data_IF_271855997229
#
_entry.id   IF_271855997229
#
_cell.length_a   1.000
_cell.length_b   1.000
_cell.length_c   1.000
_cell.angle_alpha   90.00
_cell.angle_beta   90.00
_cell.angle_gamma   90.00
#
_symmetry.space_group_name_H-M   'P 1'
#
loop_
_entity.id
_entity.type
_entity.pdbx_description
1 polymer ?
#
# COMPACT_ATOMS: atom_id res chain seq x y z
N UNK A 1 -10.00 -34.56 -18.86
CA UNK A 1 -10.62 -33.77 -18.99
C UNK A 1 -11.50 -33.01 -17.74
N UNK A 2 -11.14 -31.52 -17.39
CA UNK A 2 -11.79 -31.15 -16.24
C UNK A 2 -13.76 -30.72 -16.57
N UNK A 3 -13.97 -31.50 -15.69
CA UNK A 3 -15.40 -31.31 -15.81
C UNK A 3 -15.90 -30.04 -14.58
N UNK A 4 -16.40 -28.41 -15.27
CA UNK A 4 -15.83 -27.52 -13.94
C UNK A 4 -16.91 -27.42 -12.80
N UNK A 5 -18.00 -28.20 -13.44
CA UNK A 5 -19.07 -28.33 -12.13
C UNK A 5 -18.54 -29.60 -10.64
N UNK A 6 -17.59 -30.41 -11.27
CA UNK A 6 -16.75 -31.89 -10.46
C UNK A 6 -15.56 -31.22 -9.88
N UNK A 7 -15.03 -29.89 -10.29
CA UNK A 7 -13.77 -29.39 -10.27
C UNK A 7 -13.80 -28.05 -9.29
N UNK A 8 -14.75 -27.85 -8.88
CA UNK A 8 -14.30 -26.64 -7.42
C UNK A 8 -13.42 -27.18 -6.35
N UNK A 9 -13.21 -25.65 -5.72
CA UNK A 9 -12.51 -25.82 -4.67
C UNK A 9 -12.38 -26.58 -3.57
N UNK A 10 -14.06 -26.68 -3.28
CA UNK A 10 -14.88 -27.42 -2.39
C UNK A 10 -14.67 -29.02 -2.56
N UNK A 11 -15.07 -29.15 -3.81
CA UNK A 11 -14.43 -30.65 -4.43
C UNK A 11 -13.48 -31.06 -4.55
N UNK A 12 -12.26 -30.29 -4.32
CA UNK A 12 -11.42 -31.20 -4.27
C UNK A 12 -10.23 -30.80 -3.81
N UNK A 13 -10.37 -30.13 -2.57
CA UNK A 13 -9.35 -29.35 -1.51
C UNK A 13 -10.73 -28.56 -0.53
N UNK A 14 -11.64 -29.83 0.10
CA UNK A 14 -12.40 -29.16 1.42
C UNK A 14 -11.86 -28.92 2.50
N UNK A 15 -10.21 -29.00 2.75
CA UNK A 15 -9.72 -28.20 3.88
C UNK A 15 -9.52 -26.85 3.46
N UNK A 16 -8.65 -27.05 2.03
CA UNK A 16 -8.35 -25.40 1.94
C UNK A 16 -9.73 -24.76 1.12
N UNK A 17 -11.13 -25.54 1.09
CA UNK A 17 -12.24 -24.37 0.96
C UNK A 17 -12.75 -24.14 2.52
N UNK A 18 -12.69 -25.36 2.99
CA UNK A 18 -12.99 -24.12 4.62
C UNK A 18 -11.58 -23.09 5.43
N UNK A 19 -10.78 -22.99 4.97
CA UNK A 19 -10.27 -22.23 4.76
C UNK A 19 -10.17 -21.15 4.05
N UNK A 20 -10.63 -21.15 3.27
CA UNK A 20 -10.87 -19.88 2.34
C UNK A 20 -12.69 -19.14 3.03
N UNK A 21 -13.54 -20.21 3.19
CA UNK A 21 -14.57 -19.62 3.99
C UNK A 21 -15.03 -19.22 5.63
N UNK A 22 -13.70 -19.60 6.01
CA UNK A 22 -13.24 -19.11 7.68
C UNK A 22 -12.59 -17.62 7.20
N UNK A 23 -12.00 -17.32 6.30
CA UNK A 23 -11.12 -15.89 6.02
C UNK A 23 -12.15 -14.92 5.55
N UNK A 24 -13.16 -15.38 4.59
CA UNK A 24 -14.20 -14.96 3.81
C UNK A 24 -14.70 -14.02 5.00
N UNK A 25 -15.42 -15.15 6.01
CA UNK A 25 -16.47 -14.22 7.11
C UNK A 25 -15.58 -13.56 7.97
N UNK A 26 -14.36 -14.05 8.16
CA UNK A 26 -14.00 -12.63 9.30
C UNK A 26 -13.83 -11.64 8.19
N UNK A 27 -12.92 -11.27 7.44
CA UNK A 27 -13.36 -9.96 6.35
C UNK A 27 -14.98 -9.69 6.84
N UNK A 28 -15.60 -10.24 6.36
CA UNK A 28 -16.78 -9.43 6.61
C UNK A 28 -17.36 -8.95 8.16
N UNK A 29 -16.67 -9.97 9.18
CA UNK A 29 -16.86 -9.51 10.42
C UNK A 29 -16.10 -8.75 11.32
N UNK A 30 -15.36 -8.52 10.61
CA UNK A 30 -14.21 -7.14 11.06
C UNK A 30 -14.47 -6.40 10.73
N UNK A 31 -13.98 -5.11 11.24
CA UNK A 31 -13.89 -4.08 10.66
C UNK A 31 -12.05 -3.64 10.69
N UNK A 32 -11.66 -3.74 9.00
CA UNK A 32 -10.16 -3.69 8.46
C UNK A 32 -9.99 -2.21 8.62
N UNK A 33 -8.79 -2.01 9.68
CA UNK A 33 -8.21 -0.74 9.78
C UNK A 33 -6.34 -1.15 9.35
N UNK A 34 -6.28 -2.22 8.82
CA UNK A 34 -4.78 -1.80 8.23
C UNK A 34 -4.78 -1.30 7.29
N UNK A 35 -3.82 -0.38 7.21
CA UNK A 35 -3.61 0.83 6.38
C UNK A 35 -3.41 0.53 4.97
N UNK A 36 -2.61 -0.89 4.70
CA UNK A 36 -1.99 -1.71 3.56
C UNK A 36 -3.23 -2.67 2.93
N UNK A 37 -4.28 -2.72 3.51
CA UNK A 37 -5.31 -3.64 3.11
C UNK A 37 -6.55 -2.83 2.34
N UNK A 38 -7.34 -3.73 1.24
CA UNK A 38 -8.68 -3.12 1.15
C UNK A 38 -9.30 -4.44 0.69
N UNK A 39 -10.84 -4.14 0.06
CA UNK A 39 -11.23 -5.55 -0.54
C UNK A 39 -11.32 -4.43 -1.44
N UNK A 40 -10.80 -5.67 -2.84
CA UNK A 40 -11.05 -5.64 -4.25
C UNK A 40 -12.38 -5.99 -5.17
N UNK A 41 -12.67 -5.72 -6.27
CA UNK A 41 -14.14 -5.62 -6.52
C UNK A 41 -14.17 -7.33 -7.85
N UNK A 42 -15.68 -7.77 -7.35
CA UNK A 42 -15.51 -8.90 -7.57
C UNK A 42 -14.94 -9.32 -9.00
N UNK A 43 -14.98 -8.42 -9.45
CA UNK A 43 -14.50 -8.08 -11.23
C UNK A 43 -12.89 -8.40 -11.55
N UNK A 44 -12.67 -8.01 -10.19
CA UNK A 44 -10.71 -8.11 -10.33
C UNK A 44 -10.59 -9.56 -9.98
N UNK A 45 -11.13 -9.90 -8.80
CA UNK A 45 -11.14 -11.73 -8.58
C UNK A 45 -11.81 -12.34 -9.39
N UNK A 46 -12.63 -12.20 -10.37
CA UNK A 46 -12.84 -13.08 -11.51
C UNK A 46 -12.02 -13.32 -12.49
N UNK A 47 -11.40 -12.28 -12.95
CA UNK A 47 -10.21 -11.66 -13.99
C UNK A 47 -9.03 -12.60 -13.35
N UNK A 48 -9.06 -12.73 -11.79
CA UNK A 48 -7.42 -13.15 -11.80
C UNK A 48 -7.90 -15.21 -12.10
N UNK A 49 -8.99 -15.37 -11.76
CA UNK A 49 -9.36 -17.19 -11.59
C UNK A 49 -10.15 -16.93 -13.37
N UNK A 50 -9.39 -16.04 -14.32
CA UNK A 50 -9.82 -16.51 -15.38
C UNK A 50 -8.52 -17.56 -15.78
N UNK A 51 -8.93 -18.23 -17.57
CA UNK A 51 -8.02 -19.21 -17.79
C UNK A 51 -6.68 -18.41 -18.37
N UNK A 52 -6.53 -17.16 -18.20
CA UNK A 52 -5.01 -16.52 -18.39
C UNK A 52 -3.81 -17.06 -17.89
N UNK A 53 -3.99 -17.65 -16.63
CA UNK A 53 -3.24 -18.19 -15.86
C UNK A 53 -2.53 -19.24 -16.53
N UNK A 54 -2.91 -19.99 -17.78
CA UNK A 54 -2.33 -20.83 -18.53
C UNK A 54 -1.55 -20.48 -19.39
N UNK A 55 -1.30 -19.02 -19.73
CA UNK A 55 -0.56 -18.20 -20.89
C UNK A 55 0.51 -18.39 -20.35
N UNK A 56 1.73 -18.85 -21.30
CA UNK A 56 2.84 -18.08 -20.63
C UNK A 56 3.32 -17.27 -22.15
N UNK A 57 3.75 -15.79 -21.91
CA UNK A 57 3.59 -14.83 -22.13
C UNK A 57 5.15 -14.08 -22.01
N UNK A 58 6.20 -14.54 -21.80
CA UNK A 58 7.46 -13.74 -21.62
C UNK A 58 7.91 -12.70 -23.21
N UNK A 59 8.63 -11.67 -22.65
CA UNK A 59 8.50 -10.55 -23.46
C UNK A 59 7.02 -9.44 -23.18
N UNK A 60 7.13 -8.99 -24.12
CA UNK A 60 5.99 -7.10 -24.26
C UNK A 60 4.77 -7.56 -24.94
N UNK A 61 4.05 -6.53 -24.95
CA UNK A 61 2.66 -6.77 -26.33
C UNK A 61 3.75 -6.54 -27.80
N UNK A 62 2.94 -7.28 -28.31
CA UNK A 62 3.89 -7.48 -29.77
C UNK A 62 5.29 -7.57 -29.95
N UNK A 63 6.00 -8.36 -29.00
CA UNK A 63 7.41 -8.57 -28.80
C UNK A 63 7.67 -9.53 -28.12
N UNK A 64 6.73 -11.06 -28.13
CA UNK A 64 6.65 -12.13 -26.90
C UNK A 64 7.79 -13.21 -27.48
N UNK A 65 8.10 -14.00 -26.51
CA UNK A 65 8.66 -14.99 -27.16
C UNK A 65 7.81 -16.45 -27.57
N UNK A 66 6.91 -16.47 -27.17
CA UNK A 66 6.15 -17.50 -27.46
C UNK A 66 4.76 -17.15 -28.51
N UNK A 67 3.92 -18.21 -29.19
CA UNK A 67 2.73 -17.98 -30.10
C UNK A 67 1.81 -17.59 -28.90
N UNK A 68 0.73 -17.42 -29.80
CA UNK A 68 -0.35 -17.59 -29.52
C UNK A 68 -1.10 -16.45 -28.21
N UNK A 69 0.12 -15.11 -28.52
CA UNK A 69 -0.03 -13.93 -27.60
C UNK A 69 -0.93 -12.94 -28.02
N UNK A 70 -2.00 -13.16 -28.74
CA UNK A 70 -2.76 -11.75 -29.71
C UNK A 70 -3.58 -11.37 -28.68
N UNK A 71 -4.23 -12.42 -27.76
CA UNK A 71 -5.08 -12.13 -26.71
C UNK A 71 -4.78 -11.39 -25.46
N UNK A 72 -3.57 -11.88 -24.97
CA UNK A 72 -3.01 -11.24 -24.11
C UNK A 72 -2.09 -10.09 -23.61
N UNK A 73 -1.97 -10.13 -25.40
CA UNK A 73 -1.24 -8.62 -25.80
C UNK A 73 -2.05 -7.47 -25.36
N UNK A 74 -3.24 -8.02 -25.87
CA UNK A 74 -4.08 -6.64 -25.73
C UNK A 74 -4.88 -6.75 -24.13
N UNK A 75 -4.50 -7.32 -22.95
CA UNK A 75 -5.02 -7.77 -21.86
C UNK A 75 -3.50 -6.78 -21.54
N UNK A 76 -2.30 -6.68 -21.84
CA UNK A 76 -1.66 -5.69 -21.10
C UNK A 76 -1.10 -4.72 -21.33
N UNK A 77 -1.41 -4.13 -22.66
CA UNK A 77 -1.88 -3.54 -23.33
C UNK A 77 -2.75 -2.59 -22.80
N UNK A 78 -3.96 -2.87 -22.50
CA UNK A 78 -4.95 -2.11 -21.54
C UNK A 78 -4.58 -1.61 -20.62
N UNK A 79 -4.24 -2.40 -19.78
CA UNK A 79 -3.65 -1.91 -18.40
C UNK A 79 -2.44 -1.31 -18.28
N UNK A 80 -1.27 -1.07 -19.42
CA UNK A 80 -0.39 -0.31 -19.99
C UNK A 80 -1.14 1.35 -19.77
N UNK A 81 -2.07 1.53 -20.53
CA UNK A 81 -2.81 2.50 -21.45
C UNK A 81 -3.83 3.15 -20.33
N UNK A 82 -4.58 2.22 -19.54
CA UNK A 82 -5.38 2.51 -18.56
C UNK A 82 -4.24 3.43 -17.00
N UNK A 83 -3.18 2.40 -16.85
CA UNK A 83 -2.03 3.30 -15.60
C UNK A 83 -1.66 4.48 -16.22
N UNK A 84 -1.29 4.86 -17.54
CA UNK A 84 -0.65 5.68 -18.04
C UNK A 84 -2.07 7.20 -17.88
N UNK A 85 -2.35 6.68 -18.09
CA UNK A 85 -4.40 7.29 -18.43
C UNK A 85 -4.56 8.20 -16.92
N UNK A 86 -4.31 7.36 -15.90
CA UNK A 86 -4.41 7.18 -14.42
C UNK A 86 -3.35 8.19 -13.80
N UNK A 87 -2.54 8.37 -13.97
CA UNK A 87 -1.25 9.08 -13.16
C UNK A 87 -0.85 10.27 -14.51
N UNK A 88 -1.18 10.06 -15.51
CA UNK A 88 -0.44 11.12 -16.30
C UNK A 88 1.51 10.60 -16.85
N UNK A 89 1.36 9.42 -16.70
CA UNK A 89 2.80 8.47 -17.23
C UNK A 89 2.97 8.74 -18.84
N UNK A 90 4.04 8.97 -18.90
CA UNK A 90 4.81 8.61 -20.38
C UNK A 90 5.04 7.41 -20.58
N UNK A 91 5.22 6.79 -19.56
CA UNK A 91 5.75 5.20 -20.27
C UNK A 91 5.32 4.02 -18.76
N UNK A 92 5.07 2.79 -18.41
CA UNK A 92 4.78 2.01 -17.59
C UNK A 92 5.24 0.53 -17.58
N UNK A 93 5.48 -0.29 -16.70
CA UNK A 93 5.70 -1.64 -16.87
C UNK A 93 4.57 -2.62 -16.02
N UNK A 94 4.07 -3.32 -16.50
CA UNK A 94 2.50 -3.45 -15.32
C UNK A 94 3.14 -4.95 -14.82
N UNK A 95 4.43 -5.41 -15.65
CA UNK A 95 4.70 -7.09 -14.89
C UNK A 95 5.02 -7.29 -14.22
N UNK A 96 5.67 -6.19 -12.77
CA UNK A 96 6.26 -6.67 -11.51
C UNK A 96 5.05 -7.09 -10.70
N UNK A 97 5.25 -8.51 -10.07
CA UNK A 97 4.54 -9.04 -9.35
C UNK A 97 4.14 -8.76 -7.58
N UNK A 98 5.16 -7.58 -7.36
CA UNK A 98 5.29 -6.95 -6.12
C UNK A 98 5.63 -5.77 -6.21
N UNK A 99 5.37 -4.91 -4.79
CA UNK A 99 5.76 -3.44 -4.97
C UNK A 99 7.05 -3.67 -4.58
N UNK A 100 7.51 -4.35 -4.43
CA UNK A 100 9.49 -4.91 -3.63
C UNK A 100 9.99 -4.93 -5.09
N UNK A 101 9.11 -6.23 -5.88
CA UNK A 101 10.09 -6.01 -7.09
C UNK A 101 9.76 -5.10 -8.00
N UNK A 102 8.78 -4.27 -8.20
CA UNK A 102 8.83 -2.48 -9.02
C UNK A 102 10.29 -2.18 -8.52
N UNK A 103 10.33 -1.63 -7.44
CA UNK A 103 11.34 -0.87 -6.51
C UNK A 103 12.62 -2.12 -7.12
N UNK A 104 12.79 -2.88 -6.93
CA UNK A 104 13.86 -4.07 -7.12
C UNK A 104 14.14 -3.45 -8.95
N UNK A 105 13.19 -3.84 -9.32
CA UNK A 105 13.60 -3.32 -10.72
C UNK A 105 14.17 -2.17 -11.46
N UNK A 106 13.89 -1.16 -10.95
CA UNK A 106 13.80 0.37 -10.86
C UNK A 106 15.60 0.29 -10.49
N UNK A 107 15.67 -0.20 -8.90
CA UNK A 107 17.35 -0.39 -8.84
C UNK A 107 18.06 -0.98 -9.48
N UNK A 108 17.60 -2.62 -10.32
CA UNK A 108 18.14 -3.32 -11.20
C UNK A 108 18.79 -2.68 -12.43
N UNK A 109 17.89 -1.57 -12.57
CA UNK A 109 17.96 -0.66 -13.93
C UNK A 109 19.07 0.35 -13.61
N UNK A 110 19.39 0.90 -12.69
CA UNK A 110 19.57 2.28 -12.75
C UNK A 110 21.33 2.11 -11.79
N UNK A 111 20.84 1.38 -11.06
CA UNK A 111 22.28 0.76 -9.44
C UNK A 111 22.78 -0.11 -9.82
N UNK A 112 23.85 -0.29 -9.23
CA UNK A 112 25.28 -1.11 -9.14
C UNK A 112 25.47 -1.85 -7.78
N UNK A 113 25.97 -2.76 -7.39
CA UNK A 113 26.31 -3.49 -5.73
C UNK A 113 27.29 -2.21 -5.60
N UNK A 114 26.87 -1.48 -4.28
CA UNK A 114 27.91 -0.74 -3.39
C UNK A 114 27.27 0.66 -3.62
N UNK A 115 26.51 0.86 -4.87
CA UNK A 115 25.76 2.44 -4.83
C UNK A 115 25.36 3.09 -3.54
N UNK A 116 25.51 4.51 -3.26
CA UNK A 116 24.82 4.78 -2.49
C UNK A 116 23.33 4.98 -2.68
N UNK A 117 22.40 5.08 -1.70
CA UNK A 117 21.04 4.90 -1.87
C UNK A 117 20.62 5.75 -0.82
N UNK A 118 19.49 7.06 -0.94
CA UNK A 118 18.90 7.62 0.03
C UNK A 118 17.68 7.25 -0.07
N UNK A 119 17.18 7.32 1.31
CA UNK A 119 15.49 6.40 1.46
C UNK A 119 15.00 7.53 2.83
N UNK A 120 13.84 7.25 3.27
CA UNK A 120 13.49 7.24 4.72
C UNK A 120 13.71 6.38 5.32
N UNK A 121 13.65 6.83 6.95
CA UNK A 121 14.03 5.85 7.94
C UNK A 121 13.21 4.98 8.14
N UNK A 122 13.03 3.72 8.22
CA UNK A 122 12.22 2.58 8.49
C UNK A 122 11.30 3.02 10.10
N UNK A 123 12.14 3.84 11.05
CA UNK A 123 11.61 3.66 12.30
C UNK A 123 11.05 5.23 12.49
N UNK A 124 11.21 5.92 11.00
CA UNK A 124 10.31 6.95 10.83
C UNK A 124 8.89 6.99 9.41
N UNK A 125 9.04 5.39 9.40
CA UNK A 125 7.74 5.45 8.61
C UNK A 125 8.38 5.25 6.97
N UNK A 126 9.56 4.89 6.66
CA UNK A 126 9.42 4.27 5.41
C UNK A 126 9.33 2.75 5.55
N UNK A 127 9.66 2.30 4.14
CA UNK A 127 9.50 0.91 3.56
C UNK A 127 10.93 0.55 4.04
N UNK A 128 10.95 -1.14 4.02
CA UNK A 128 11.76 -2.22 4.15
C UNK A 128 12.60 -1.92 3.29
N UNK A 129 12.03 -1.78 1.89
CA UNK A 129 12.72 -1.75 0.69
C UNK A 129 13.52 -0.65 0.16
N UNK A 130 13.45 0.90 0.70
CA UNK A 130 14.22 1.73 0.90
C UNK A 130 15.72 1.92 1.51
N UNK A 131 15.85 0.55 1.69
CA UNK A 131 17.29 0.41 2.64
C UNK A 131 17.59 -0.34 4.15
N UNK A 132 16.24 -0.91 4.59
CA UNK A 132 16.75 -1.42 5.32
C UNK A 132 17.44 -2.91 5.17
N UNK A 133 18.17 -3.24 6.55
CA UNK A 133 19.20 -3.96 6.33
C UNK A 133 19.42 -5.41 6.40
N UNK A 134 17.99 -6.03 6.61
CA UNK A 134 17.26 -7.25 6.14
C UNK A 134 17.07 -7.14 4.92
N UNK A 135 16.22 -6.17 4.60
CA UNK A 135 16.38 -6.15 2.82
C UNK A 135 17.10 -6.46 1.72
N UNK A 136 17.29 -6.89 0.13
CA UNK A 136 18.23 -6.37 -0.59
C UNK A 136 18.26 -5.36 -0.26
N UNK A 137 17.86 -3.96 -0.77
CA UNK A 137 18.53 -2.93 -0.69
C UNK A 137 18.89 -2.07 0.50
N UNK A 138 19.41 -2.56 1.53
CA UNK A 138 20.32 -2.77 2.52
C UNK A 138 21.00 -3.55 2.51
N UNK A 139 21.28 -4.67 1.70
CA UNK A 139 22.62 -5.36 1.42
C UNK A 139 23.31 -5.06 0.45
N UNK A 140 22.57 -4.74 -0.30
CA UNK A 140 23.40 -4.57 -1.73
C UNK A 140 23.81 -2.94 -1.64
N UNK A 141 23.25 -2.11 -1.29
CA UNK A 141 23.43 -0.61 -1.23
C UNK A 141 23.97 0.14 -0.10
N UNK A 142 24.98 1.67 -0.58
CA UNK A 142 25.17 1.68 0.71
C UNK A 142 23.97 2.72 1.39
N UNK A 143 23.26 2.54 2.70
CA UNK A 143 22.16 3.20 2.64
C UNK A 143 22.13 4.93 3.62
N UNK A 144 22.00 5.62 2.97
CA UNK A 144 21.57 6.98 4.12
C UNK A 144 20.15 7.22 4.06
N UNK A 145 19.82 7.43 5.75
CA UNK A 145 18.42 7.63 5.86
C UNK A 145 17.84 9.01 6.11
N UNK A 146 17.29 9.93 5.63
CA UNK A 146 16.79 11.14 6.03
C UNK A 146 15.50 10.29 6.96
N UNK A 147 15.53 11.69 8.05
CA UNK A 147 14.19 11.35 8.84
C UNK A 147 12.58 12.29 8.73
N UNK A 148 12.74 12.40 10.18
CA UNK A 148 11.49 13.22 10.52
C UNK A 148 12.34 14.73 11.83
N UNK A 149 11.50 16.06 11.72
CA UNK A 149 11.65 16.89 12.54
C UNK A 149 11.28 16.46 13.91
N UNK A 150 11.71 17.98 14.49
CA UNK A 150 10.73 17.75 15.97
C UNK A 150 8.70 17.87 15.37
N UNK A 151 8.30 18.82 14.47
CA UNK A 151 6.97 18.40 14.72
C UNK A 151 6.44 17.36 13.61
N UNK A 152 7.15 16.21 13.80
CA UNK A 152 7.23 15.33 13.11
C UNK A 152 6.64 14.73 11.31
N UNK A 153 7.23 16.12 11.19
CA UNK A 153 7.12 15.79 9.55
C UNK A 153 8.66 15.85 8.62
N UNK A 154 8.62 15.23 7.26
CA UNK A 154 9.74 15.04 6.82
C UNK A 154 10.82 16.18 7.00
N UNK A 155 11.89 15.75 7.71
CA UNK A 155 12.89 16.74 7.65
C UNK A 155 13.66 17.02 6.35
N UNK A 156 13.21 18.11 5.26
CA UNK A 156 13.95 18.38 3.91
C UNK A 156 15.66 19.30 4.29
N UNK A 157 15.60 20.12 4.93
CA UNK A 157 16.46 20.40 5.25
C UNK A 157 17.93 19.75 5.50
N UNK A 158 17.42 18.53 6.65
CA UNK A 158 18.18 17.53 7.05
C UNK A 158 18.96 16.17 5.76
N UNK A 159 17.30 16.21 5.09
CA UNK A 159 17.11 15.61 3.60
C UNK A 159 18.63 15.92 2.74
N UNK A 160 18.59 17.36 2.56
CA UNK A 160 19.21 18.14 1.53
C UNK A 160 20.81 18.33 2.13
N UNK A 161 20.82 18.31 3.22
CA UNK A 161 22.31 18.36 3.66
C UNK A 161 23.16 17.20 3.76
N UNK A 162 21.98 15.80 4.18
CA UNK A 162 22.58 14.05 3.90
C UNK A 162 22.80 14.01 2.05
N UNK A 163 22.13 14.62 1.23
CA UNK A 163 22.55 14.21 -0.29
C UNK A 163 23.55 15.03 -0.72
N UNK A 164 24.05 16.56 -0.02
CA UNK A 164 25.00 17.04 -0.45
C UNK A 164 26.09 15.75 -0.08
N UNK A 165 26.27 15.95 1.41
CA UNK A 165 27.49 14.85 2.37
C UNK A 165 27.73 13.73 1.01
N UNK A 166 26.66 12.77 1.04
CA UNK A 166 26.78 11.49 0.81
C UNK A 166 26.94 11.24 -0.91
N UNK A 167 25.97 12.29 -1.70
CA UNK A 167 26.01 12.44 -3.28
C UNK A 167 25.46 10.97 -3.54
N UNK A 168 24.27 10.68 -3.42
CA UNK A 168 23.41 8.88 -3.20
C UNK A 168 22.93 8.94 -4.80
N UNK A 169 23.14 8.39 -5.77
CA UNK A 169 23.05 8.02 -7.29
C UNK A 169 21.14 7.92 -7.09
N UNK A 170 20.77 7.59 -5.94
CA UNK A 170 19.11 7.28 -6.44
C UNK A 170 18.37 8.14 -4.78
N UNK A 171 17.68 8.56 -5.12
CA UNK A 171 17.01 9.50 -3.24
C UNK A 171 15.20 8.84 -4.17
N UNK A 172 14.80 7.88 -2.65
CA UNK A 172 14.01 7.02 -2.97
C UNK A 172 12.85 7.89 -1.76
N UNK A 173 11.36 8.30 -2.02
CA UNK A 173 10.53 9.21 -1.40
C UNK A 173 9.46 8.33 -1.14
N UNK A 174 8.48 8.72 -0.35
CA UNK A 174 7.09 7.89 -0.15
C UNK A 174 7.77 6.67 1.19
N UNK A 175 6.16 6.33 1.78
CA UNK A 175 6.13 6.02 3.20
C UNK A 175 5.24 4.55 3.40
N UNK A 176 5.28 3.84 4.53
CA UNK A 176 4.37 3.27 4.88
C UNK A 176 3.66 3.50 5.74
N UNK A 177 3.46 4.40 6.60
CA UNK A 177 3.36 5.11 8.10
C UNK A 177 3.66 6.40 8.28
N UNK A 178 3.30 7.14 7.29
CA UNK A 178 3.45 8.57 7.31
C UNK A 178 2.38 9.47 6.94
N UNK A 179 1.61 10.17 7.89
CA UNK A 179 0.16 10.84 7.52
C UNK A 179 0.24 12.22 6.95
N UNK A 180 1.02 12.74 6.84
CA UNK A 180 0.95 13.66 6.31
C UNK A 180 1.47 14.25 5.07
N UNK A 181 1.35 14.94 4.09
CA UNK A 181 1.51 14.94 2.65
C UNK A 181 2.83 15.06 2.17
N UNK A 182 3.29 14.77 1.36
CA UNK A 182 4.84 14.78 0.83
C UNK A 182 5.27 15.51 -0.19
N UNK A 183 6.70 16.38 -0.03
CA UNK A 183 6.68 17.24 -1.27
C UNK A 183 7.62 16.96 -1.61
N UNK A 184 7.21 15.89 -3.10
CA UNK A 184 7.86 15.78 -4.31
C UNK A 184 8.45 16.37 -4.86
N UNK A 185 8.08 17.94 -5.44
CA UNK A 185 8.75 18.51 -5.82
C UNK A 185 10.01 19.51 -5.05
N UNK A 186 10.28 19.07 -3.77
CA UNK A 186 11.11 19.97 -3.05
C UNK A 186 12.01 18.44 -2.92
N UNK A 187 11.98 17.39 -2.69
CA UNK A 187 12.74 16.28 -2.65
C UNK A 187 13.35 15.88 -4.22
N UNK A 188 12.26 16.12 -5.56
CA UNK A 188 13.06 16.30 -6.66
C UNK A 188 14.49 17.02 -7.19
N UNK A 189 14.12 18.39 -6.57
CA UNK A 189 15.33 19.59 -6.73
C UNK A 189 16.21 19.07 -5.68
N UNK A 190 16.17 18.42 -4.30
CA UNK A 190 17.50 17.76 -4.05
C UNK A 190 17.89 17.02 -4.57
N UNK A 191 16.99 16.15 -5.03
CA UNK A 191 18.09 14.99 -5.51
C UNK A 191 18.34 15.25 -7.22
N UNK A 192 18.08 16.55 -7.85
CA UNK A 192 18.60 16.86 -9.27
C UNK A 192 19.82 18.10 -8.86
N UNK A 193 19.82 18.20 -7.27
CA UNK A 193 21.33 19.44 -6.92
C UNK A 193 22.44 18.62 -6.45
N UNK A 194 22.83 17.07 -6.67
CA UNK A 194 23.08 16.44 -6.42
C UNK A 194 23.33 15.39 -7.72
N UNK A 195 22.35 15.61 -8.59
CA UNK A 195 22.74 14.39 -9.98
C UNK A 195 22.47 13.13 -9.77
N UNK A 196 21.59 13.04 -8.51
CA UNK A 196 20.69 11.64 -8.54
C UNK A 196 19.55 11.10 -9.43
N UNK A 197 18.89 9.88 -9.60
CA UNK A 197 17.62 9.87 -9.59
C UNK A 197 16.50 9.76 -8.61
N UNK A 198 15.67 10.12 -9.19
CA UNK A 198 14.60 10.68 -8.02
C UNK A 198 13.68 9.47 -7.96
N UNK A 199 13.42 8.42 -7.43
CA UNK A 199 12.23 7.65 -7.56
C UNK A 199 10.75 7.58 -6.39
N UNK A 200 9.57 7.33 -6.57
CA UNK A 200 8.62 7.59 -5.25
C UNK A 200 8.06 6.37 -5.29
N UNK A 201 8.34 5.72 -4.53
CA UNK A 201 6.90 4.47 -4.04
C UNK A 201 5.96 5.09 -3.34
N UNK A 202 4.86 4.91 -4.22
CA UNK A 202 3.62 5.82 -3.92
C UNK A 202 2.50 4.51 -3.49
N UNK A 203 3.31 3.45 -3.34
CA UNK A 203 2.50 2.28 -2.53
C UNK A 203 1.36 2.40 -1.96
N UNK A 204 1.39 3.33 -0.90
CA UNK A 204 0.29 3.69 0.24
C UNK A 204 -1.02 4.79 -0.42
N UNK A 205 -0.31 5.85 -0.91
CA UNK A 205 -0.90 7.01 -1.27
C UNK A 205 -1.51 6.47 -3.72
N UNK A 206 -1.22 5.95 -3.77
CA UNK A 206 -1.49 5.52 -5.17
C UNK A 206 -3.04 5.52 -5.50
N UNK A 207 -3.94 4.89 -4.95
CA UNK A 207 -5.36 5.16 -4.71
C UNK A 207 -5.79 6.86 -4.50
N UNK A 208 -5.01 7.73 -3.70
CA UNK A 208 -5.33 9.19 -3.46
C UNK A 208 -4.87 9.75 -4.33
N UNK A 209 -3.50 9.71 -5.22
CA UNK A 209 -2.58 10.41 -6.63
C UNK A 209 -3.82 10.17 -7.55
N UNK A 210 -4.23 8.62 -7.68
CA UNK A 210 -5.20 8.66 -8.75
C UNK A 210 -6.47 9.67 -8.96
N UNK A 211 -6.85 9.71 -7.68
CA UNK A 211 -8.16 10.79 -7.27
C UNK A 211 -7.90 12.02 -7.44
N UNK A 212 -6.38 12.18 -7.02
CA UNK A 212 -6.37 13.70 -7.47
C UNK A 212 -6.38 14.44 -6.04
N UNK A 213 -6.44 13.41 -5.26
CA UNK A 213 -6.64 14.58 -3.63
C UNK A 213 -5.46 13.93 -2.55
N UNK A 214 -4.33 13.98 -3.24
CA UNK A 214 -3.16 13.51 -2.90
C UNK A 214 -1.82 14.22 -3.70
N UNK A 215 -1.01 14.81 -3.84
CA UNK A 215 0.03 15.09 -4.50
C UNK A 215 0.54 14.29 -6.02
N UNK A 216 0.62 14.57 -6.46
CA UNK A 216 1.24 13.56 -7.84
C UNK A 216 2.35 13.60 -8.04
N UNK A 217 3.43 12.23 -7.60
CA UNK A 217 4.83 12.50 -7.96
C UNK A 217 5.34 12.69 -9.36
N UNK A 218 4.39 11.59 -10.26
CA UNK A 218 4.63 11.37 -11.47
C UNK A 218 5.71 12.76 -12.50
N UNK A 219 5.19 14.01 -12.41
CA UNK A 219 5.92 15.66 -12.86
C UNK A 219 7.09 15.20 -12.41
N UNK A 220 7.49 14.92 -11.42
CA UNK A 220 8.80 15.38 -10.62
C UNK A 220 9.47 14.08 -10.55
N UNK A 221 9.24 13.12 -10.59
CA UNK A 221 10.04 11.72 -10.52
C UNK A 221 10.30 11.25 -11.55
N UNK A 222 11.38 10.81 -12.14
CA UNK A 222 12.47 9.68 -13.19
C UNK A 222 11.81 8.36 -12.75
N UNK A 223 11.31 7.96 -11.67
CA UNK A 223 10.39 6.88 -11.58
C UNK A 223 9.43 6.81 -10.57
N UNK A 224 8.10 6.29 -10.68
CA UNK A 224 7.05 5.92 -9.90
C UNK A 224 6.76 4.51 -9.45
N UNK A 225 6.85 4.06 -8.55
CA UNK A 225 6.59 3.08 -8.17
C UNK A 225 5.17 2.80 -7.22
N UNK A 226 4.16 1.62 -7.83
CA UNK A 226 3.21 1.48 -6.32
C UNK A 226 3.12 -0.06 -6.68
N UNK A 227 2.64 -0.70 -5.24
CA UNK A 227 1.41 -1.46 -5.07
C UNK A 227 0.27 -1.27 -5.80
N UNK A 228 -0.65 -2.62 -6.40
CA UNK A 228 -1.99 -2.06 -7.02
C UNK A 228 -3.40 -2.72 -6.05
N UNK A 229 -3.12 -3.19 -4.64
CA UNK A 229 -3.62 -3.81 -3.67
C UNK A 229 -4.04 -3.22 -2.65
N UNK A 230 -3.28 -1.95 -2.30
CA UNK A 230 -3.80 -0.63 -0.77
C UNK A 230 -4.90 -0.16 -1.64
N UNK A 231 -4.52 1.40 -1.34
CA UNK A 231 -5.58 2.05 -1.34
C UNK A 231 -6.27 2.03 -3.04
N UNK A 232 -5.45 1.79 -4.40
CA UNK A 232 -5.82 1.53 -5.75
C UNK A 232 -6.63 0.61 -5.60
N UNK A 233 -6.65 -0.01 -4.72
CA UNK A 233 -7.64 -1.39 -4.45
C UNK A 233 -7.98 -2.36 -6.01
N UNK A 234 -6.65 -3.02 -6.11
CA UNK A 234 -6.80 -3.70 -7.08
C UNK A 234 -6.31 -5.04 -6.68
N UNK A 235 -6.00 -5.83 -7.77
CA UNK A 235 -5.01 -7.59 -7.16
C UNK A 235 -3.91 -7.15 -6.92
N UNK A 236 -3.53 -8.03 -5.80
CA UNK A 236 -1.97 -7.80 -5.38
C UNK A 236 -0.97 -7.75 -6.48
N UNK A 237 0.05 -6.95 -6.81
CA UNK A 237 1.00 -6.73 -7.91
C UNK A 237 1.47 -5.32 -7.50
N UNK A 238 2.32 -5.12 -8.56
CA UNK A 238 3.26 -3.90 -8.65
C UNK A 238 2.97 -3.31 -10.10
N UNK A 239 3.73 -2.30 -10.29
CA UNK A 239 3.74 -1.30 -11.34
C UNK A 239 4.55 -0.25 -11.41
N UNK A 240 5.48 0.20 -12.59
CA UNK A 240 6.76 1.30 -12.44
C UNK A 240 6.15 2.11 -13.45
N UNK A 241 6.07 3.16 -13.12
CA UNK A 241 5.57 4.78 -14.22
C UNK A 241 6.89 5.28 -14.24
N UNK A 242 7.58 5.89 -15.57
CA UNK A 242 8.67 6.22 -15.94
C UNK A 242 8.20 7.32 -16.91
N UNK A 243 9.82 8.30 -16.93
CA UNK A 243 9.72 9.14 -18.48
C UNK A 243 9.87 7.94 -19.33
N UNK A 244 9.84 8.29 -20.42
CA UNK A 244 9.73 7.45 -22.02
C UNK A 244 10.99 7.00 -22.16
N UNK A 245 11.81 7.61 -21.86
CA UNK A 245 13.52 7.57 -21.93
C UNK A 245 13.94 6.17 -21.21
N UNK A 246 13.08 5.65 -19.99
CA UNK A 246 13.68 5.03 -19.14
C UNK A 246 12.73 3.59 -19.46
N UNK A 247 12.31 4.05 -20.42
CA UNK A 247 11.19 2.21 -20.79
C UNK A 247 12.22 1.38 -21.14
N UNK A 248 13.11 1.07 -21.95
CA UNK A 248 13.52 0.56 -22.27
C UNK A 248 14.68 -0.82 -21.39
N UNK A 249 15.16 0.70 -20.57
CA UNK A 249 16.03 0.02 -19.52
C UNK A 249 15.12 -0.72 -18.14
N UNK A 250 14.02 -0.32 -17.87
CA UNK A 250 13.21 -0.66 -17.09
C UNK A 250 12.89 -2.14 -17.58
N UNK A 251 12.15 -1.93 -18.68
CA UNK A 251 11.76 -3.59 -19.04
C UNK A 251 12.73 -4.55 -19.13
N UNK A 252 13.68 -4.31 -19.52
CA UNK A 252 15.12 -4.98 -19.66
C UNK A 252 15.65 -5.58 -18.21
N UNK A 253 15.50 -4.78 -17.63
CA UNK A 253 15.06 -5.01 -15.80
C UNK A 253 14.30 -5.60 -15.36
N UNK A 254 12.94 -5.92 -15.80
CA UNK A 254 12.09 -6.78 -15.37
C UNK A 254 12.03 -8.00 -15.95
N UNK A 255 11.86 -8.30 -17.68
CA UNK A 255 12.34 -9.38 -18.37
C UNK A 255 13.46 -8.98 -19.02
N UNK A 256 13.97 -9.92 -18.89
CA UNK A 256 14.43 -10.96 -17.87
C UNK A 256 15.09 -10.67 -16.96
N UNK A 257 15.61 -9.18 -16.86
CA UNK A 257 16.43 -9.49 -16.08
C UNK A 257 16.23 -10.17 -14.39
N UNK A 258 14.73 -9.64 -13.72
CA UNK A 258 14.49 -10.14 -12.77
C UNK A 258 13.16 -10.50 -12.58
N UNK A 259 12.08 -11.21 -13.81
CA UNK A 259 11.33 -12.15 -13.38
C UNK A 259 11.55 -12.53 -14.87
N UNK A 260 10.10 -13.86 -15.34
CA UNK A 260 10.01 -14.61 -16.29
C UNK A 260 8.90 -14.27 -16.72
N UNK A 261 7.94 -15.63 -16.54
CA UNK A 261 6.41 -15.31 -17.71
C UNK A 261 5.93 -14.91 -16.90
N UNK A 262 5.18 -14.10 -17.13
CA UNK A 262 4.43 -12.75 -16.59
C UNK A 262 3.05 -13.49 -16.42
N UNK A 263 2.44 -13.11 -14.96
CA UNK A 263 1.29 -13.44 -14.49
C UNK A 263 0.10 -12.79 -14.98
N UNK A 264 -0.50 -12.99 -16.41
CA UNK A 264 -1.22 -12.58 -17.25
C UNK A 264 -2.29 -12.60 -17.13
N UNK A 265 -2.94 -12.85 -15.84
CA UNK A 265 -4.39 -13.19 -14.93
C UNK A 265 -4.43 -12.16 -13.56
N UNK A 266 -3.37 -12.01 -13.03
CA UNK A 266 -3.02 -10.57 -12.42
C UNK A 266 -2.98 -9.34 -13.24
N UNK A 267 -2.25 -9.41 -14.50
CA UNK A 267 -2.51 -7.99 -15.22
C UNK A 267 -3.47 -7.87 -15.62
N UNK A 268 -4.61 -8.81 -16.16
CA UNK A 268 -5.93 -8.52 -16.09
C UNK A 268 -6.85 -7.91 -15.19
N UNK A 269 -6.38 -8.66 -14.27
CA UNK A 269 -7.05 -7.82 -12.35
C UNK A 269 -6.48 -6.50 -12.39
N UNK A 270 -5.06 -6.17 -12.90
CA UNK A 270 -4.72 -4.63 -12.76
C UNK A 270 -5.80 -3.39 -13.77
N UNK A 271 -6.03 -4.42 -14.75
CA UNK A 271 -6.54 -3.56 -16.14
C UNK A 271 -7.89 -3.18 -15.45
N UNK A 272 -8.45 -4.32 -15.01
CA UNK A 272 -9.85 -3.88 -14.67
C UNK A 272 -10.02 -2.80 -13.33
N UNK A 273 -8.91 -2.99 -11.94
CA UNK A 273 -9.09 -1.92 -11.33
C UNK A 273 -8.58 -0.50 -11.62
N UNK A 274 -7.39 -0.69 -13.12
CA UNK A 274 -7.22 0.83 -13.15
C UNK A 274 -8.49 1.31 -13.93
N UNK A 275 -9.51 0.68 -14.76
CA UNK A 275 -10.75 1.10 -15.65
C UNK A 275 -11.62 1.31 -14.80
N UNK A 276 -12.12 0.79 -13.06
CA UNK A 276 -12.57 1.29 -12.01
C UNK A 276 -11.97 2.68 -11.39
N UNK A 277 -11.22 2.60 -11.29
CA UNK A 277 -9.99 3.75 -10.60
C UNK A 277 -9.90 5.20 -11.51
N UNK A 278 -10.73 4.77 -13.03
CA UNK A 278 -10.81 5.73 -13.75
C UNK A 278 -12.09 6.50 -13.57
N UNK A 279 -13.09 5.59 -13.12
CA UNK A 279 -14.80 6.53 -12.72
C UNK A 279 -14.79 7.48 -11.89
N UNK A 280 -15.55 8.52 -12.20
CA UNK A 280 -15.88 9.39 -10.75
C UNK A 280 -15.89 8.86 -9.69
N UNK A 281 -16.88 7.92 -9.35
CA UNK A 281 -17.21 7.22 -8.27
C UNK A 281 -15.90 6.77 -7.37
N UNK A 282 -14.73 6.24 -8.07
CA UNK A 282 -13.50 5.57 -7.38
C UNK A 282 -12.60 7.47 -6.91
N UNK A 283 -12.77 8.74 -7.55
CA UNK A 283 -12.38 10.02 -6.47
C UNK A 283 -13.54 10.29 -5.51
N UNK A 284 -14.95 10.29 -5.51
CA UNK A 284 -15.48 10.31 -4.97
C UNK A 284 -15.11 9.42 -3.23
N UNK A 285 -15.02 7.81 -4.00
CA UNK A 285 -14.66 6.62 -2.79
C UNK A 285 -12.92 7.63 -1.81
N UNK A 286 -12.24 7.83 -2.98
CA UNK A 286 -11.34 8.49 -2.54
C UNK A 286 -11.19 9.52 -0.99
N UNK A 287 -12.23 10.65 -2.10
CA UNK A 287 -12.62 11.87 -1.10
C UNK A 287 -12.86 11.15 0.40
N UNK A 288 -13.75 10.35 0.39
CA UNK A 288 -14.30 9.40 1.47
C UNK A 288 -13.35 9.06 2.71
N UNK A 289 -12.27 8.08 1.56
CA UNK A 289 -11.27 7.21 2.58
C UNK A 289 -10.69 8.68 3.38
N UNK A 290 -10.16 9.89 2.88
CA UNK A 290 -9.70 11.47 3.70
C UNK A 290 -10.84 11.12 4.61
N UNK A 291 -11.30 11.82 4.33
CA UNK A 291 -12.57 12.33 5.37
C UNK A 291 -12.61 11.44 6.42
N UNK A 292 -13.46 10.32 6.25
CA UNK A 292 -12.98 8.65 7.56
C UNK A 292 -11.66 9.13 8.04
N UNK A 293 -11.18 8.71 7.54
CA UNK A 293 -9.09 8.72 8.43
C UNK A 293 -9.36 9.82 9.06
N UNK A 294 -9.47 11.90 8.64
CA UNK A 294 -9.73 12.35 9.57
C UNK A 294 -10.47 12.43 10.73
N UNK A 295 -11.41 12.11 10.78
CA UNK A 295 -12.99 11.85 11.51
C UNK A 295 -12.02 11.00 12.55
N UNK A 296 -11.72 9.83 12.04
CA UNK A 296 -11.18 8.95 13.21
C UNK A 296 -10.12 9.60 14.00
N UNK A 297 -8.73 10.16 13.10
CA UNK A 297 -8.12 10.79 13.88
C UNK A 297 -8.05 12.09 14.81
N UNK A 298 -9.33 12.95 14.69
CA UNK A 298 -9.97 13.43 15.61
C UNK A 298 -10.63 13.23 16.74
N UNK A 299 -11.82 11.67 16.51
CA UNK A 299 -12.33 11.11 17.60
C UNK A 299 -11.36 10.74 18.30
N UNK A 300 -10.43 9.70 18.38
CA UNK A 300 -9.67 9.40 18.96
C UNK A 300 -8.48 10.22 19.81
N UNK A 301 -8.17 11.46 19.18
CA UNK A 301 -7.80 13.01 19.83
C UNK A 301 -8.70 13.29 20.71
N UNK A 302 -10.09 13.41 20.87
CA UNK A 302 -10.99 13.78 21.39
C UNK A 302 -10.97 12.93 22.73
N UNK A 303 -10.71 11.62 22.37
CA UNK A 303 -10.60 10.21 23.72
C UNK A 303 -9.16 10.41 24.34
N UNK A 304 -8.61 11.45 24.28
CA UNK A 304 -7.08 11.20 24.94
C UNK A 304 -6.26 10.57 23.72
N UNK A 305 -6.51 10.17 23.01
CA UNK A 305 -5.05 9.54 22.64
C UNK A 305 -4.24 10.56 21.65
N UNK A 306 -2.89 10.28 21.38
CA UNK A 306 -2.10 11.10 20.59
C UNK A 306 -2.19 10.68 18.74
N UNK A 307 -2.01 11.34 17.77
CA UNK A 307 -1.64 10.84 16.65
C UNK A 307 -0.35 11.80 16.56
N UNK A 308 0.53 10.61 15.75
CA UNK A 308 1.82 11.37 15.23
C UNK A 308 1.54 12.51 14.21
N UNK A 309 2.59 13.21 14.68
CA UNK A 309 2.08 14.60 13.64
C UNK A 309 1.06 15.40 13.61
N UNK A 310 0.21 15.21 15.20
CA UNK A 310 -1.17 15.78 15.54
C UNK A 310 -2.30 15.52 14.61
N UNK A 311 -2.00 15.23 13.32
CA UNK A 311 -3.15 15.11 12.33
C UNK A 311 -2.70 13.87 11.77
N UNK A 312 -4.42 13.16 10.45
CA UNK A 312 -3.55 12.84 9.21
C UNK A 312 -3.85 13.68 7.93
N UNK A 313 -3.42 13.81 6.74
CA UNK A 313 -3.97 14.62 5.62
C UNK A 313 -3.69 13.56 4.41
N UNK A 314 -3.63 12.37 4.85
CA UNK A 314 -3.83 11.05 3.96
C UNK A 314 -5.11 10.02 4.50
N UNK A 315 -4.89 8.74 4.12
CA UNK A 315 -5.76 7.64 4.22
C UNK A 315 -5.20 6.57 5.64
N UNK A 316 -3.62 6.96 6.14
CA UNK A 316 -3.38 6.56 7.08
C UNK A 316 -3.06 7.25 8.45
N UNK A 317 -2.75 7.06 9.47
CA UNK A 317 -2.41 7.77 10.83
C UNK A 317 -1.96 6.64 11.74
N UNK A 318 -0.97 7.10 12.51
CA UNK A 318 -0.17 6.26 13.50
C UNK A 318 -0.53 7.06 14.52
N UNK A 319 -1.19 6.41 15.66
CA UNK A 319 -1.39 6.17 17.05
C UNK A 319 -0.40 6.05 18.60
N UNK A 320 0.10 6.92 19.06
CA UNK A 320 0.99 6.92 19.87
C UNK A 320 0.05 6.24 21.12
N UNK A 321 0.63 4.95 21.94
CA UNK A 321 -0.20 4.38 22.74
C UNK A 321 0.12 4.70 24.20
N UNK A 322 1.58 5.85 24.45
CA UNK A 322 2.22 6.07 25.77
C UNK A 322 1.17 6.62 26.52
N UNK A 323 0.73 7.76 26.27
CA UNK A 323 -0.47 7.89 27.18
C UNK A 323 -1.98 7.24 27.81
N UNK A 324 -1.88 6.26 27.11
CA UNK A 324 -2.90 4.76 27.72
C UNK A 324 -1.92 4.10 29.02
N UNK A 325 -0.69 4.34 28.39
CA UNK A 325 0.09 3.22 29.39
C UNK A 325 0.49 1.91 28.47
N UNK A 326 -0.14 1.94 27.23
CA UNK A 326 -0.42 -0.01 26.95
C UNK A 326 0.52 -0.10 25.09
N UNK A 327 1.30 -0.84 25.06
CA UNK A 327 1.94 -1.01 24.10
C UNK A 327 1.16 -1.79 22.53
N UNK A 328 1.84 -1.53 21.52
CA UNK A 328 1.01 -1.89 20.11
C UNK A 328 1.01 -3.27 20.50
N UNK A 329 1.64 -4.03 20.76
CA UNK A 329 1.47 -5.52 21.00
C UNK A 329 0.17 -5.92 21.83
N UNK A 330 -0.24 -5.41 22.78
CA UNK A 330 -1.80 -5.39 23.46
C UNK A 330 -2.27 -4.64 22.80
N UNK A 331 -2.22 -3.68 22.41
CA UNK A 331 -3.16 -2.99 21.45
C UNK A 331 -4.02 -3.96 20.20
N UNK A 332 -2.84 -4.63 19.79
CA UNK A 332 -3.55 -5.24 18.61
C UNK A 332 -4.15 -6.55 19.29
N UNK A 333 -3.47 -6.98 20.02
CA UNK A 333 -4.42 -8.47 20.74
C UNK A 333 -5.60 -8.05 20.99
N UNK A 334 -5.54 -6.63 21.76
CA UNK A 334 -7.49 -6.85 22.90
C UNK A 334 -8.20 -5.81 21.53
N UNK A 335 -7.92 -5.12 20.20
CA UNK A 335 -8.70 -4.91 19.02
C UNK A 335 -8.64 -5.80 18.46
N UNK A 336 -8.14 -6.79 18.40
CA UNK A 336 -8.73 -8.07 17.13
C UNK A 336 -9.61 -8.93 17.90
N UNK A 337 -9.31 -9.39 19.21
CA UNK A 337 -10.49 -9.97 20.53
C UNK A 337 -11.86 -9.43 20.14
N UNK A 338 -11.92 -7.49 19.86
CA UNK A 338 -13.11 -6.94 19.60
C UNK A 338 -13.64 -6.72 18.11
N UNK A 339 -12.81 -7.77 17.20
CA UNK A 339 -13.01 -7.72 15.80
C UNK A 339 -12.75 -6.57 15.08
N UNK A 340 -12.00 -5.22 15.65
CA UNK A 340 -10.93 -4.60 14.95
C UNK A 340 -9.67 -4.95 14.20
N UNK A 341 -9.76 -4.76 13.68
CA UNK A 341 -8.07 -5.63 12.63
C UNK A 341 -7.08 -4.12 12.66
N UNK A 342 -6.14 -3.96 13.07
CA UNK A 342 -4.96 -2.96 13.21
C UNK A 342 -3.73 -4.18 13.28
N UNK A 343 -2.81 -3.25 12.94
CA UNK A 343 -1.34 -3.51 12.89
C UNK A 343 -0.60 -2.75 13.73
N UNK A 344 0.46 -3.52 15.20
CA UNK A 344 1.34 -2.80 15.79
C UNK A 344 2.67 -1.86 14.92
N UNK A 345 3.01 -0.61 15.32
CA UNK A 345 3.36 0.09 14.79
C UNK A 345 4.83 0.76 15.74
N UNK A 346 5.79 1.05 15.01
CA UNK A 346 6.41 1.80 15.74
C UNK A 346 6.52 3.40 15.92
N UNK A 347 6.61 3.95 16.63
CA UNK A 347 6.41 5.30 16.55
C UNK A 347 8.03 6.14 16.96
N UNK A 348 7.95 7.25 16.04
CA UNK A 348 9.27 8.06 15.77
C UNK A 348 9.85 8.18 17.24
N UNK A 349 11.31 8.09 17.72
CA UNK A 349 12.06 7.66 18.37
C UNK A 349 11.03 6.72 19.59
N UNK A 350 10.88 5.39 19.35
CA UNK A 350 9.33 4.91 20.02
C UNK A 350 10.67 3.75 21.10
N UNK A 351 10.85 4.14 22.49
CA UNK A 351 11.26 3.11 23.24
C UNK A 351 11.30 2.20 23.38
N UNK A 352 10.31 1.33 22.89
CA UNK A 352 10.11 0.31 22.87
C UNK A 352 10.66 -1.20 21.52
N UNK A 353 11.30 -2.23 21.66
CA UNK A 353 11.63 -2.91 20.81
C UNK A 353 10.41 -3.33 19.58
N UNK A 354 11.17 -3.73 18.73
CA UNK A 354 10.55 -3.71 17.06
C UNK A 354 8.98 -4.79 17.26
N UNK A 355 8.65 -5.75 18.13
CA UNK A 355 8.50 -6.49 17.73
C UNK A 355 6.75 -6.26 19.02
N UNK A 356 7.27 -5.03 20.29
CA UNK A 356 6.53 -4.86 21.23
C UNK A 356 5.38 -3.47 20.59
N UNK A 357 6.39 -2.43 20.13
CA UNK A 357 5.82 -1.41 19.96
C UNK A 357 5.14 -0.26 20.90
N UNK A 358 5.02 1.14 20.36
CA UNK A 358 4.84 1.85 21.58
C UNK A 358 2.99 2.38 20.56
N UNK A 359 2.78 2.32 19.26
CA UNK A 359 1.99 2.98 18.55
C UNK A 359 0.99 1.35 17.79
N UNK A 360 -0.16 2.13 17.38
CA UNK A 360 -0.48 1.41 16.41
C UNK A 360 -0.90 2.34 14.84
N UNK A 361 -0.75 1.24 13.48
CA UNK A 361 -1.39 2.38 12.59
C UNK A 361 -2.82 1.64 12.21
N UNK A 362 -3.43 2.70 12.08
CA UNK A 362 -4.34 2.79 11.39
C UNK A 362 -4.99 3.41 9.96
N UNK A 363 -5.75 2.52 9.02
CA UNK A 363 -6.21 3.30 8.05
C UNK A 363 -7.51 3.24 7.62
N UNK A 364 -8.42 3.91 6.64
CA UNK A 364 -9.39 4.24 6.23
C UNK A 364 -10.06 3.59 4.97
N UNK A 365 -8.94 2.97 3.89
CA UNK A 365 -10.12 2.52 2.74
C UNK A 365 -10.51 1.64 3.00
N UNK A 366 -9.86 0.45 3.49
CA UNK A 366 -11.21 -1.07 3.62
C UNK A 366 -12.34 -0.66 4.42
N UNK A 367 -12.55 -0.12 5.16
CA UNK A 367 -13.70 0.65 6.20
C UNK A 367 -14.28 1.32 5.15
N UNK A 368 -13.90 2.28 4.01
CA UNK A 368 -14.38 3.30 3.01
C UNK A 368 -14.93 2.30 2.23
N UNK A 369 -14.61 0.90 1.80
CA UNK A 369 -15.06 0.22 0.79
C UNK A 369 -16.07 -0.38 0.91
N UNK A 370 -16.08 -0.74 2.25
CA UNK A 370 -17.79 -1.64 2.90
C UNK A 370 -18.59 -0.37 2.70
N UNK A 371 -18.78 0.78 2.22
CA UNK A 371 -19.41 1.65 2.52
C UNK A 371 -19.72 2.27 4.06
N UNK A 372 -18.64 2.47 4.93
CA UNK A 372 -18.42 3.53 6.08
C UNK A 372 -18.30 5.04 5.49
N UNK A 373 -19.25 5.74 6.45
CA UNK A 373 -19.15 7.18 6.11
C UNK A 373 -18.49 7.88 7.53
N UNK A 374 -18.50 8.95 7.55
CA UNK A 374 -18.13 10.03 8.92
C UNK A 374 -18.98 9.55 9.83
N UNK A 375 -20.28 9.13 10.25
CA UNK A 375 -20.74 8.43 11.28
C UNK A 375 -20.49 7.49 11.87
N UNK A 376 -19.73 6.10 10.97
CA UNK A 376 -19.00 4.92 11.32
C UNK A 376 -17.87 5.07 11.31
N UNK A 377 -16.81 6.09 10.76
CA UNK A 377 -15.89 6.33 11.23
C UNK A 377 -15.90 6.70 12.83
N UNK A 378 -16.49 7.75 13.25
CA UNK A 378 -16.55 8.31 14.79
C UNK A 378 -16.97 7.43 15.31
N UNK A 379 -17.99 6.66 15.29
CA UNK A 379 -18.71 5.52 15.63
C UNK A 379 -17.26 4.38 16.02
N UNK A 380 -16.58 3.86 15.14
CA UNK A 380 -15.11 3.21 14.87
C UNK A 380 -14.08 4.02 15.97
N UNK A 381 -13.92 5.16 15.44
CA UNK A 381 -12.45 5.68 16.50
C UNK A 381 -13.23 5.74 18.53
N UNK A 382 -14.94 5.81 18.63
CA UNK A 382 -14.85 5.53 19.84
C UNK A 382 -14.42 4.25 20.49
N UNK A 383 -14.96 3.05 19.43
CA UNK A 383 -14.69 1.60 19.79
C UNK A 383 -13.63 1.24 20.12
N UNK A 384 -12.54 1.54 19.15
CA UNK A 384 -11.41 1.59 19.16
C UNK A 384 -10.84 2.42 20.84
N UNK A 385 -11.34 3.72 21.18
CA UNK A 385 -10.55 3.70 22.53
C UNK A 385 -11.43 3.43 23.77
N UNK A 386 -12.50 2.78 23.32
CA UNK A 386 -13.36 2.07 25.09
C UNK A 386 -12.39 0.81 25.25
N UNK A 387 -11.97 0.36 23.60
CA UNK A 387 -11.00 -1.26 23.83
C UNK A 387 -9.62 -0.59 24.54
N UNK A 388 -9.26 0.07 23.82
CA UNK A 388 -8.29 0.71 24.73
C UNK A 388 -7.97 1.38 26.01
N UNK A 389 -8.91 1.96 26.43
CA UNK A 389 -9.15 2.45 27.84
C UNK A 389 -9.25 1.09 29.17
N UNK A 390 -9.50 0.05 28.48
CA UNK A 390 -9.53 -1.01 29.60
C UNK A 390 -9.51 -2.62 28.07
N UNK A 391 -8.33 -2.66 28.28
CA UNK A 391 -7.74 -3.36 27.29
C UNK A 391 -7.63 -5.09 27.67
N UNK A 392 -7.96 -5.08 29.01
CA UNK A 392 -8.20 -6.74 29.38
C UNK A 392 -9.18 -7.45 30.12
N UNK A 393 -10.15 -6.00 30.04
CA UNK A 393 -11.61 -6.34 30.66
C UNK A 393 -12.17 -7.05 29.39
N UNK A 394 -12.95 -7.99 29.73
CA UNK A 394 -13.57 -9.10 28.89
C UNK A 394 -14.94 -8.47 28.34
N UNK A 395 -15.66 -7.90 29.45
CA UNK A 395 -17.07 -7.34 29.25
C UNK A 395 -17.56 -6.17 28.12
N UNK A 396 -15.71 -5.34 28.75
CA UNK A 396 -15.76 -4.37 27.44
C UNK A 396 -15.47 -4.70 25.76
N UNK A 397 -14.27 -5.44 25.89
CA UNK A 397 -14.45 -6.25 24.97
C UNK A 397 -15.43 -7.29 23.80
N UNK A 398 -16.49 -8.06 24.89
CA UNK A 398 -17.45 -8.49 24.02
C UNK A 398 -18.65 -7.14 24.00
N UNK A 399 -18.69 -6.46 24.01
CA UNK A 399 -19.58 -5.28 24.56
C UNK A 399 -19.23 -4.97 22.95
N UNK A 400 -17.94 -3.79 22.81
CA UNK A 400 -17.40 -3.82 21.49
C UNK A 400 -17.37 -4.52 20.33
N UNK A 401 -17.10 -6.08 20.74
CA UNK A 401 -17.53 -7.17 19.37
C UNK A 401 -19.15 -7.08 19.12
N UNK A 402 -19.87 -7.25 20.37
CA UNK A 402 -20.74 -7.11 20.05
C UNK A 402 -21.83 -5.45 18.63
N UNK A 403 -21.12 -4.64 19.12
CA UNK A 403 -21.64 -3.49 18.56
C UNK A 403 -20.55 -3.39 17.01
N UNK A 404 -19.67 -4.01 16.99
CA UNK A 404 -18.97 -4.59 15.62
C UNK A 404 -19.62 -5.24 14.85
N UNK A 405 -20.21 -6.40 14.88
CA UNK A 405 -20.72 -6.88 14.46
C UNK A 405 -22.33 -6.65 14.20
N UNK A 406 -22.79 -5.76 14.78
CA UNK A 406 -24.25 -4.73 14.30
C UNK A 406 -24.14 -4.10 13.20
N UNK A 407 -22.72 -3.23 13.50
CA UNK A 407 -22.17 -2.63 12.65
C UNK A 407 -21.98 -3.15 11.02
N UNK A 408 -21.09 -4.13 10.81
CA UNK A 408 -20.44 -4.83 9.55
C UNK A 408 -21.54 -5.09 9.30
N UNK A 409 -22.80 -6.18 9.94
CA UNK A 409 -23.67 -6.58 9.32
C UNK A 409 -24.64 -5.46 8.43
N UNK A 410 -24.68 -4.09 8.50
CA UNK A 410 -25.07 -3.25 7.79
C UNK A 410 -24.88 -2.95 6.56
N UNK A 411 -23.43 -3.27 6.39
CA UNK A 411 -22.41 -2.62 5.45
C UNK A 411 -21.51 -3.96 4.96
N UNK A 412 -22.32 -5.03 4.20
CA UNK A 412 -21.34 -6.02 4.00
C UNK A 412 -20.23 -5.42 2.68
N UNK A 413 -19.51 -6.32 2.76
CA UNK A 413 -18.25 -6.40 1.86
C UNK A 413 -19.06 -6.83 0.39
N UNK A 414 -19.67 -8.21 0.07
CA UNK A 414 -19.88 -8.55 -0.83
C UNK A 414 -21.33 -9.02 -0.67
N UNK A 415 -21.98 -8.41 -0.58
CA UNK A 415 -23.78 -8.37 -0.29
C UNK A 415 -24.37 -7.90 -1.75
#
# INVERSE_FOLDING_TARGET
MFKRADSTVENVDPELFRAIELENRRQEEHIELIASENYTSPAVMAAQGSQLTNKYAEGYPARRYYGGCENVDVVEQLAIDRVKALFGAEAANVQPNSGSQANQGVFFAVLKPGDTIMGMSLAHGGHLTHGSPVNMSGKWFNVVSYGLNEAEDIDYEAAETLAQQHKPKLIVAGASAFALRIDFERLAKIAKSVGAYFMVDMAHYAGLVAAGVYPNPVPHADFVTTTTHKSLRGPRGGVILMKAEYEKPINSAIFPGIQGGPLMHVIAGKAVAFKEALSPAFKEYQQQVVENARVLAETLVKRGLRIVSGRTESHVMLVDLRAKKITGKAAEAALGAAHITVNKNAIPNDPEKPFVTSGVRLGSPAMTTRGFGVKEAEQVGNLIADVLDNPEDAATIERVKAQVSELTARFPVYG
#
